data_IF_214699979688
#
_entry.id   IF_214699979688
#
_cell.length_a   1.000
_cell.length_b   1.000
_cell.length_c   1.000
_cell.angle_alpha   90.00
_cell.angle_beta   90.00
_cell.angle_gamma   90.00
#
_symmetry.space_group_name_H-M   'P 1'
#
loop_
_entity.id
_entity.type
_entity.pdbx_description
1 polymer ?
#
# COMPACT_ATOMS: atom_id res chain seq x y z
N UNK A 1 -15.01 -33.16 18.28
CA UNK A 1 -14.60 -31.82 17.83
C UNK A 1 -13.41 -31.77 17.34
N UNK A 2 -12.76 -31.74 16.43
CA UNK A 2 -11.75 -30.78 16.07
C UNK A 2 -12.04 -29.56 16.53
N UNK A 3 -10.20 -29.13 16.88
CA UNK A 3 -9.89 -27.85 17.88
C UNK A 3 -9.98 -27.05 15.94
N UNK A 4 -10.63 -26.12 16.19
CA UNK A 4 -10.46 -24.98 15.65
C UNK A 4 -9.47 -24.10 15.53
N UNK A 5 -8.49 -23.94 14.05
CA UNK A 5 -7.52 -22.99 14.61
C UNK A 5 -7.76 -21.70 13.59
N UNK A 6 -7.97 -20.74 14.31
CA UNK A 6 -7.98 -18.99 13.79
C UNK A 6 -6.42 -18.44 13.37
N UNK A 7 -6.35 -18.01 11.90
CA UNK A 7 -4.95 -17.63 12.38
C UNK A 7 -5.35 -15.78 12.27
N UNK A 8 -4.75 -15.03 12.85
CA UNK A 8 -5.03 -14.05 12.93
C UNK A 8 -3.70 -13.16 13.14
N UNK A 9 -3.72 -12.17 11.36
CA UNK A 9 -2.71 -11.70 11.10
C UNK A 9 -2.98 -10.00 11.06
N UNK A 10 -1.42 -9.98 11.54
CA UNK A 10 -0.81 -8.38 12.45
C UNK A 10 -0.49 -7.64 11.40
N UNK A 11 -0.58 -6.85 12.10
CA UNK A 11 1.06 -5.51 11.38
C UNK A 11 1.08 -4.26 12.23
N UNK A 12 2.39 -4.02 12.18
CA UNK A 12 2.52 -2.98 13.21
C UNK A 12 3.26 -1.91 12.32
N UNK A 13 3.14 -0.82 13.26
CA UNK A 13 3.89 0.58 12.07
C UNK A 13 4.87 0.94 13.56
N UNK A 14 5.76 2.04 12.86
CA UNK A 14 6.84 2.70 13.57
C UNK A 14 6.19 4.10 13.86
N UNK A 15 7.11 5.09 14.55
CA UNK A 15 6.86 5.95 14.90
C UNK A 15 6.71 7.05 13.82
N UNK A 16 7.31 6.76 12.50
CA UNK A 16 6.77 7.76 11.13
C UNK A 16 5.90 7.14 10.26
N UNK A 17 4.94 5.92 11.18
CA UNK A 17 3.93 5.38 10.71
C UNK A 17 4.13 4.35 9.33
N UNK A 18 5.69 3.17 9.41
CA UNK A 18 6.10 2.54 8.17
C UNK A 18 5.88 1.41 8.57
N UNK A 19 5.23 0.51 7.72
CA UNK A 19 4.43 -0.48 8.26
C UNK A 19 5.82 -1.54 8.45
N UNK A 20 5.84 -2.68 9.51
CA UNK A 20 7.02 -3.39 9.97
C UNK A 20 5.82 -4.58 10.27
N UNK A 21 6.94 -5.61 10.79
CA UNK A 21 6.14 -7.18 11.27
C UNK A 21 6.32 -6.95 12.64
N UNK A 22 5.01 -7.36 13.95
CA UNK A 22 5.09 -7.46 15.02
C UNK A 22 6.20 -7.46 15.79
N UNK A 23 6.61 -7.73 16.94
CA UNK A 23 7.44 -7.49 17.47
C UNK A 23 6.69 -9.35 18.69
N UNK A 24 7.88 -10.18 18.97
CA UNK A 24 7.36 -10.90 19.85
C UNK A 24 6.28 -10.54 21.04
N UNK A 25 7.00 -9.84 21.51
CA UNK A 25 6.50 -9.07 22.73
C UNK A 25 4.68 -8.65 22.50
N UNK A 26 4.72 -8.32 21.63
CA UNK A 26 3.12 -7.25 21.19
C UNK A 26 2.26 -8.66 20.84
N UNK A 27 3.03 -9.75 19.96
CA UNK A 27 2.79 -11.10 19.66
C UNK A 27 1.99 -11.88 20.92
N UNK A 28 2.85 -12.01 22.02
CA UNK A 28 2.37 -12.63 22.85
C UNK A 28 1.17 -12.08 24.03
N UNK A 29 1.75 -10.93 24.08
CA UNK A 29 0.62 -9.66 25.00
C UNK A 29 -0.62 -9.97 24.11
N UNK A 30 -0.87 -9.55 22.88
CA UNK A 30 -2.34 -10.04 22.19
C UNK A 30 -2.60 -11.58 22.40
N UNK A 31 -1.61 -12.73 22.03
CA UNK A 31 -2.42 -13.91 22.51
C UNK A 31 -2.93 -14.16 23.85
N UNK A 32 -1.77 -13.54 24.94
CA UNK A 32 -2.84 -13.15 26.42
C UNK A 32 -3.93 -13.04 26.68
N UNK A 33 -4.07 -11.83 25.98
CA UNK A 33 -5.33 -10.87 26.05
C UNK A 33 -6.36 -12.08 25.04
N UNK A 34 -6.18 -12.33 23.80
CA UNK A 34 -7.52 -13.28 22.96
C UNK A 34 -7.65 -14.72 23.66
N UNK A 35 -6.31 -15.07 24.81
CA UNK A 35 -6.98 -16.11 25.27
C UNK A 35 -8.19 -16.21 26.41
N UNK A 36 -8.40 -15.28 27.10
CA UNK A 36 -9.60 -14.74 27.89
C UNK A 36 -10.73 -14.90 27.09
N UNK A 37 -11.21 -14.97 25.78
CA UNK A 37 -12.38 -14.77 24.73
C UNK A 37 -12.38 -15.61 24.07
N UNK A 38 -11.43 -16.58 24.07
CA UNK A 38 -11.41 -17.83 23.28
C UNK A 38 -12.43 -19.02 23.97
N UNK A 39 -13.02 -19.69 23.26
CA UNK A 39 -13.68 -21.17 23.40
C UNK A 39 -12.49 -22.04 23.61
N UNK A 40 -12.81 -22.95 24.77
CA UNK A 40 -11.76 -24.15 25.10
C UNK A 40 -11.00 -25.07 23.92
N UNK A 41 -11.67 -25.03 22.79
CA UNK A 41 -11.44 -25.89 22.14
C UNK A 41 -10.16 -25.16 20.57
N UNK A 42 -10.61 -23.79 20.79
CA UNK A 42 -10.01 -22.73 19.66
C UNK A 42 -8.67 -22.62 19.71
N UNK A 43 -7.63 -22.94 18.97
CA UNK A 43 -6.39 -22.22 19.00
C UNK A 43 -5.94 -20.69 18.27
N UNK A 44 -5.20 -19.83 18.67
CA UNK A 44 -4.99 -19.00 18.15
C UNK A 44 -3.52 -18.73 17.31
N UNK A 45 -3.34 -18.82 15.89
CA UNK A 45 -2.35 -18.30 15.75
C UNK A 45 -1.96 -16.95 15.48
N UNK A 46 -0.96 -16.53 15.79
CA UNK A 46 -0.74 -14.95 15.20
C UNK A 46 0.47 -14.94 14.26
N UNK A 47 -0.12 -14.54 13.05
CA UNK A 47 1.19 -14.28 12.34
C UNK A 47 1.30 -13.00 11.11
N UNK A 48 2.38 -12.51 11.19
CA UNK A 48 2.77 -11.16 10.29
C UNK A 48 2.31 -11.27 8.68
N UNK A 49 1.10 -10.04 8.31
CA UNK A 49 1.04 -10.19 7.29
C UNK A 49 1.99 -9.73 6.28
N UNK A 50 2.01 -10.16 4.69
CA UNK A 50 3.13 -9.56 3.98
C UNK A 50 2.90 -8.29 3.24
N UNK A 51 4.09 -6.72 3.66
CA UNK A 51 4.04 -6.22 3.49
C UNK A 51 4.53 -5.79 2.14
N UNK A 52 3.82 -5.32 0.85
CA UNK A 52 4.42 -5.25 -0.20
C UNK A 52 4.71 -3.68 -0.83
N UNK A 53 6.24 -3.31 -0.88
CA UNK A 53 6.36 -1.63 -0.86
C UNK A 53 6.05 -1.26 -2.47
N UNK A 54 5.32 -0.36 -3.00
CA UNK A 54 5.32 -0.15 -4.14
C UNK A 54 5.77 1.17 -4.41
N UNK A 55 6.39 1.20 -5.61
CA UNK A 55 6.24 2.67 -6.15
C UNK A 55 5.21 3.19 -7.57
N UNK A 56 4.92 4.71 -7.43
CA UNK A 56 3.57 5.06 -8.61
C UNK A 56 4.50 5.78 -9.01
N UNK A 57 4.69 5.63 -10.71
CA UNK A 57 4.90 6.17 -11.60
C UNK A 57 3.98 6.75 -12.28
N UNK A 58 3.76 8.21 -12.83
CA UNK A 58 2.57 8.92 -13.75
C UNK A 58 3.27 10.21 -14.55
N UNK A 59 2.48 9.78 -15.78
CA UNK A 59 2.69 10.74 -16.31
C UNK A 59 1.53 11.61 -16.94
N UNK A 60 1.35 13.41 -16.34
CA UNK A 60 0.17 14.07 -16.69
C UNK A 60 0.91 15.18 -17.91
N UNK A 61 -0.54 15.34 -18.23
CA UNK A 61 -0.42 16.92 -19.37
C UNK A 61 -0.89 17.67 -18.24
N UNK A 62 -0.04 19.34 -18.22
CA UNK A 62 -0.44 19.84 -17.70
C UNK A 62 -1.09 21.16 -18.42
N UNK A 63 -1.77 21.98 -17.41
CA UNK A 63 -2.85 23.16 -18.29
C UNK A 63 -1.58 24.13 -18.72
N UNK A 64 -1.37 25.01 -19.84
CA UNK A 64 -0.49 25.95 -20.21
C UNK A 64 -0.31 27.29 -19.19
N UNK A 65 -1.45 27.30 -18.54
CA UNK A 65 -1.49 28.38 -17.37
C UNK A 65 -0.62 27.59 -16.02
N UNK A 66 -0.64 27.09 -15.40
CA UNK A 66 0.12 26.30 -14.22
C UNK A 66 1.26 25.82 -14.49
N UNK A 67 2.12 26.39 -12.99
CA UNK A 67 3.61 25.78 -13.04
C UNK A 67 3.66 23.84 -12.88
N UNK A 68 4.34 23.47 -13.84
CA UNK A 68 4.71 22.02 -13.99
C UNK A 68 5.25 21.55 -12.30
N UNK A 69 5.85 22.23 -11.63
CA UNK A 69 6.85 21.53 -10.57
C UNK A 69 5.81 22.05 -9.42
N UNK A 70 4.74 22.87 -9.19
CA UNK A 70 3.27 23.11 -8.25
C UNK A 70 2.53 22.09 -8.43
N UNK A 71 1.93 21.51 -9.58
CA UNK A 71 1.21 20.60 -10.23
C UNK A 71 1.59 19.20 -9.71
N UNK A 72 3.02 18.92 -10.29
CA UNK A 72 3.46 17.58 -10.12
C UNK A 72 3.35 17.51 -8.51
N UNK A 73 3.76 18.46 -7.50
CA UNK A 73 3.59 18.22 -6.16
C UNK A 73 2.25 18.10 -5.58
N UNK A 74 1.54 18.91 -5.74
CA UNK A 74 0.17 18.72 -5.92
C UNK A 74 -0.45 17.14 -6.07
N UNK A 75 -0.05 16.28 -7.28
CA UNK A 75 -0.58 15.16 -7.81
C UNK A 75 0.21 14.39 -6.60
N UNK A 76 1.49 14.30 -6.37
CA UNK A 76 2.16 13.44 -4.92
C UNK A 76 1.36 13.63 -4.11
N UNK A 77 1.01 15.03 -3.48
CA UNK A 77 0.33 15.31 -2.35
C UNK A 77 -0.60 14.10 -2.32
N UNK A 78 -1.61 14.27 -3.36
CA UNK A 78 -3.39 13.31 -3.56
C UNK A 78 -2.79 12.07 -3.51
N UNK A 79 -1.69 11.50 -4.49
CA UNK A 79 -1.39 9.99 -4.43
C UNK A 79 -0.70 9.47 -2.68
N UNK A 80 -0.01 10.48 -2.55
CA UNK A 80 0.58 10.37 -0.98
C UNK A 80 -0.48 10.09 0.08
N UNK A 81 -1.89 10.76 0.34
CA UNK A 81 -2.78 10.84 1.04
C UNK A 81 -3.76 9.90 0.77
N UNK A 82 -3.92 9.29 -0.82
CA UNK A 82 -4.58 7.75 -1.29
C UNK A 82 -4.13 6.71 -0.35
N UNK A 83 -2.77 6.58 -0.63
CA UNK A 83 -2.10 5.38 0.33
C UNK A 83 -1.52 5.99 1.74
N UNK A 84 -2.35 6.71 2.60
CA UNK A 84 -1.67 6.92 4.02
C UNK A 84 -2.73 5.35 3.98
N UNK A 85 -1.47 4.85 5.32
CA UNK A 85 -1.33 3.78 6.22
C UNK A 85 -2.99 4.00 7.00
N UNK A 86 -3.38 5.04 7.54
CA UNK A 86 -4.22 4.97 8.37
C UNK A 86 -5.62 4.30 8.08
N UNK A 87 -5.66 4.49 6.24
CA UNK A 87 -6.77 4.49 5.56
C UNK A 87 -6.56 3.06 4.29
N UNK A 88 -5.66 3.14 4.65
CA UNK A 88 -5.28 1.58 3.67
C UNK A 88 -5.26 -0.33 5.10
N UNK A 89 -5.74 -0.88 3.82
CA UNK A 89 -6.24 -2.18 4.57
C UNK A 89 -5.30 -2.97 4.02
N UNK A 90 -5.67 -4.35 4.78
CA UNK A 90 -5.05 -5.36 4.44
C UNK A 90 -5.57 -6.25 3.26
N UNK A 91 -5.17 -6.62 2.16
CA UNK A 91 -6.36 -7.45 1.35
C UNK A 91 -6.80 -6.55 0.32
N UNK A 92 -6.49 -4.93 0.67
CA UNK A 92 -7.19 -4.18 -0.04
C UNK A 92 -6.73 -3.66 -1.74
N UNK A 93 -7.40 -4.38 -2.67
CA UNK A 93 -7.16 -3.93 -4.39
C UNK A 93 -6.56 -2.60 -4.55
N UNK A 94 -5.42 -2.23 -5.42
CA UNK A 94 -5.24 -0.98 -5.89
C UNK A 94 -6.06 -0.54 -7.59
N UNK A 95 -7.48 0.05 -7.43
CA UNK A 95 -7.80 0.62 -8.54
C UNK A 95 -6.89 1.46 -9.61
N UNK A 96 -6.48 1.13 -10.55
CA UNK A 96 -6.13 2.53 -11.44
C UNK A 96 -7.28 3.30 -12.01
N UNK A 97 -8.68 3.27 -11.99
CA UNK A 97 -9.53 3.93 -12.21
C UNK A 97 -9.70 4.95 -11.28
N UNK A 98 -9.51 4.59 -9.41
CA UNK A 98 -9.51 5.38 -8.59
C UNK A 98 -8.05 6.56 -9.20
N UNK A 99 -7.22 6.06 -9.21
CA UNK A 99 -5.99 6.60 -9.05
C UNK A 99 -6.20 7.60 -10.44
N UNK A 100 -6.48 7.37 -11.74
CA UNK A 100 -6.83 8.05 -12.97
C UNK A 100 -7.45 9.57 -12.23
N UNK A 101 -8.85 9.17 -11.92
CA UNK A 101 -9.76 10.28 -11.05
C UNK A 101 -9.00 11.01 -10.32
N UNK A 102 -8.74 10.31 -9.60
CA UNK A 102 -7.59 11.12 -7.94
C UNK A 102 -6.95 12.50 -9.00
N UNK A 103 -6.01 11.92 -9.46
CA UNK A 103 -5.47 12.73 -10.45
C UNK A 103 -5.67 13.80 -11.24
N UNK A 104 -6.73 13.09 -12.08
CA UNK A 104 -7.76 13.94 -13.04
C UNK A 104 -7.97 15.36 -12.14
N UNK A 105 -8.47 14.86 -11.03
CA UNK A 105 -9.38 16.26 -9.76
C UNK A 105 -8.26 17.07 -9.85
N UNK A 106 -7.43 17.07 -9.75
CA UNK A 106 -5.79 17.89 -9.62
C UNK A 106 -5.63 18.97 -9.87
N UNK A 107 -5.85 20.35 -9.75
CA UNK A 107 -5.76 21.57 -10.44
C UNK A 107 -4.72 21.82 -11.01
N UNK A 108 -4.52 22.58 -12.36
CA UNK A 108 -3.77 22.18 -13.28
C UNK A 108 -3.31 20.68 -14.17
N UNK A 109 -3.90 20.03 -13.88
CA UNK A 109 -3.84 18.60 -14.36
C UNK A 109 -4.93 18.43 -15.88
N UNK A 110 -4.68 18.65 -16.94
CA UNK A 110 -5.01 18.94 -18.01
C UNK A 110 -6.10 17.36 -17.90
N UNK A 111 -4.69 16.42 -18.31
CA UNK A 111 -4.98 14.75 -18.49
C UNK A 111 -3.97 14.06 -18.02
N UNK A 112 -4.53 12.86 -17.39
CA UNK A 112 -3.15 11.60 -17.52
C UNK A 112 -3.08 10.94 -17.97
N UNK A 113 -1.82 10.47 -18.49
CA UNK A 113 -1.41 10.10 -19.90
C UNK A 113 -1.14 8.30 -19.35
N UNK A 114 -0.52 8.16 -18.46
CA UNK A 114 -0.19 6.91 -18.17
C UNK A 114 -0.19 7.06 -16.23
N UNK A 115 -0.63 5.71 -15.79
CA UNK A 115 0.01 5.34 -14.36
C UNK A 115 0.89 3.76 -14.53
N UNK A 116 2.04 3.85 -13.91
CA UNK A 116 2.55 2.63 -13.60
C UNK A 116 2.67 2.52 -11.99
N UNK A 117 2.85 0.91 -11.80
CA UNK A 117 2.86 0.68 -10.29
C UNK A 117 3.91 -0.46 -10.39
N UNK A 118 5.25 -0.01 -9.96
CA UNK A 118 6.22 -1.40 -9.65
C UNK A 118 6.59 -1.69 -7.90
N UNK A 119 6.78 -2.44 -8.12
CA UNK A 119 6.84 -3.32 -6.87
C UNK A 119 8.61 -3.31 -6.11
N UNK A 120 8.87 -2.85 -5.07
CA UNK A 120 10.05 -2.06 -4.75
C UNK A 120 10.72 -3.46 -3.05
N UNK A 121 11.73 -3.66 -3.40
CA UNK A 121 12.36 -4.83 -2.47
C UNK A 121 13.81 -4.23 -2.28
N UNK A 122 14.24 -4.23 -1.09
CA UNK A 122 15.47 -4.35 -0.24
C UNK A 122 15.23 -3.93 0.86
N UNK A 123 15.70 -5.02 1.85
CA UNK A 123 16.11 -4.19 3.43
C UNK A 123 16.63 -3.62 3.51
N UNK A 124 18.34 -2.98 2.52
CA UNK A 124 19.28 -2.68 2.79
C UNK A 124 18.66 -0.92 2.49
N UNK A 125 17.62 -0.89 1.43
CA UNK A 125 17.11 0.67 0.85
C UNK A 125 15.80 1.07 1.86
N UNK A 126 15.56 -0.10 3.34
CA UNK A 126 14.78 -0.16 4.06
C UNK A 126 13.37 -0.50 3.47
N UNK A 127 12.95 -1.45 2.34
CA UNK A 127 12.21 -2.03 1.90
C UNK A 127 11.86 -3.41 2.63
N UNK A 128 10.77 -4.29 2.21
CA UNK A 128 10.33 -5.30 2.37
C UNK A 128 11.03 -6.20 1.61
N UNK A 129 11.48 -7.03 1.86
CA UNK A 129 12.01 -8.57 0.70
C UNK A 129 11.15 -9.22 0.05
N UNK A 130 10.02 -8.91 0.29
CA UNK A 130 9.07 -9.58 -0.58
C UNK A 130 8.63 -9.17 -2.25
N UNK A 131 8.59 -10.20 -2.91
CA UNK A 131 8.34 -9.31 -3.96
C UNK A 131 7.17 -10.07 -5.18
N UNK A 132 6.37 -9.26 -5.17
CA UNK A 132 4.99 -9.29 -5.83
C UNK A 132 5.21 -9.34 -7.74
N UNK A 133 4.57 -9.95 -7.88
CA UNK A 133 4.07 -9.42 -9.19
C UNK A 133 2.69 -9.00 -9.63
N UNK A 134 3.24 -7.25 -9.66
CA UNK A 134 2.27 -6.27 -9.75
C UNK A 134 1.64 -6.67 -11.74
N UNK A 135 2.55 -6.42 -12.48
CA UNK A 135 1.99 -7.14 -13.94
C UNK A 135 1.07 -8.11 -13.85
N UNK A 136 1.66 -9.20 -13.69
CA UNK A 136 1.02 -10.63 -13.48
C UNK A 136 -0.58 -10.50 -12.25
N UNK A 137 -0.44 -9.69 -11.84
CA UNK A 137 -1.84 -9.64 -10.13
C UNK A 137 -2.78 -8.46 -11.29
N UNK A 138 -2.59 -8.05 -12.41
CA UNK A 138 -3.49 -6.81 -12.59
C UNK A 138 -4.38 -7.29 -13.49
N UNK A 139 -5.47 -7.45 -13.31
CA UNK A 139 -6.50 -8.15 -14.55
C UNK A 139 -7.69 -6.57 -14.62
N UNK A 140 -7.92 -6.13 -15.55
CA UNK A 140 -9.22 -5.28 -16.06
C UNK A 140 -8.52 -3.83 -15.28
N UNK A 141 -7.39 -3.89 -15.13
CA UNK A 141 -7.35 -1.98 -14.40
C UNK A 141 -7.06 -2.08 -12.78
N UNK A 142 -7.32 -3.41 -12.16
CA UNK A 142 -7.24 -3.79 -10.66
C UNK A 142 -6.21 -4.70 -10.56
N UNK A 143 -5.21 -3.86 -9.84
CA UNK A 143 -3.73 -4.60 -8.90
C UNK A 143 -4.78 -6.04 -7.71
N UNK A 144 -4.75 -6.68 -8.16
CA UNK A 144 -5.65 -8.04 -7.20
C UNK A 144 -4.34 -8.47 -5.80
N UNK A 145 -4.76 -8.32 -4.57
CA UNK A 145 -3.50 -8.70 -3.58
C UNK A 145 -3.77 -10.31 -4.04
N UNK A 146 -2.20 -10.79 -3.18
CA UNK A 146 -2.55 -12.49 -2.97
C UNK A 146 -3.35 -13.19 -1.94
N UNK A 147 -3.66 -14.51 -2.50
CA UNK A 147 -4.58 -15.25 -0.80
C UNK A 147 -3.84 -14.75 0.24
N UNK A 148 -2.41 -14.94 0.37
CA UNK A 148 -1.97 -14.90 1.81
C UNK A 148 -2.44 -13.36 2.26
N UNK A 149 -2.79 -12.98 3.36
CA UNK A 149 -2.90 -11.79 3.84
C UNK A 149 -1.40 -10.80 3.20
N UNK A 150 -2.08 -9.48 2.70
CA UNK A 150 -0.89 -8.92 2.36
C UNK A 150 -1.39 -7.16 2.50
N UNK A 151 -0.74 -6.17 2.54
CA UNK A 151 -0.50 -4.89 2.39
C UNK A 151 0.14 -3.91 1.41
N UNK A 152 -0.59 -3.44 0.94
CA UNK A 152 0.70 -2.42 -0.30
C UNK A 152 0.76 -1.01 0.43
N UNK A 153 2.09 -1.01 0.71
CA UNK A 153 2.91 0.75 0.80
C UNK A 153 3.54 1.06 0.42
N UNK A 154 3.09 2.39 0.31
CA UNK A 154 3.92 3.15 -0.21
C UNK A 154 4.79 3.59 0.77
N UNK A 155 6.09 3.34 0.81
CA UNK A 155 6.78 3.58 2.62
C UNK A 155 7.74 5.13 2.39
N UNK A 156 8.31 5.53 1.27
CA UNK A 156 8.41 7.01 1.32
C UNK A 156 8.25 7.58 -0.17
N UNK A 157 7.12 8.89 0.56
CA UNK A 157 5.90 9.02 -0.59
C UNK A 157 7.28 9.84 -1.34
N UNK A 158 8.03 10.95 -0.78
CA UNK A 158 8.39 11.51 -1.65
C UNK A 158 9.54 11.03 -2.41
N UNK A 159 10.15 9.73 -2.35
CA UNK A 159 10.61 9.12 -3.27
C UNK A 159 10.43 8.01 -4.70
N UNK A 160 9.21 7.67 -3.38
CA UNK A 160 8.07 6.37 -4.28
C UNK A 160 7.12 6.70 -5.22
N UNK A 161 6.35 8.02 -5.07
CA UNK A 161 6.30 8.54 -6.16
C UNK A 161 6.43 9.53 -6.69
N UNK A 162 6.59 9.42 -8.10
CA UNK A 162 7.58 10.01 -9.37
C UNK A 162 6.58 10.53 -10.17
N UNK A 163 6.67 11.75 -10.66
CA UNK A 163 5.55 12.43 -11.52
C UNK A 163 6.18 12.97 -12.40
N UNK A 164 6.00 12.93 -13.90
CA UNK A 164 6.55 13.86 -15.07
C UNK A 164 5.40 14.33 -15.58
N UNK A 165 5.70 15.40 -16.43
CA UNK A 165 4.96 16.16 -16.78
C UNK A 165 5.40 16.28 -18.93
N UNK A 166 4.63 15.60 -19.17
CA UNK A 166 4.98 14.89 -20.74
C UNK A 166 4.35 16.21 -21.72
N UNK A 167 4.66 16.57 -23.07
CA UNK A 167 4.11 17.16 -24.36
C UNK A 167 2.47 16.42 -24.61
N UNK A 168 1.83 17.05 -25.21
CA UNK A 168 0.44 16.71 -25.41
C UNK A 168 1.20 16.05 -26.44
#
# INVERSE_FOLDING_TARGET
ELPTILDLYVLTYDADKKLRSASSLIKRNLRTYLAEYRMINDSIKIKDAFVINIEVVFDIIVLPNYNNSEVLTRCIDSLSNYFDIDDWQINQPILFSDLFVLLDKVEGVQTVKNIQINNLTGVALGYSDFAYDIPGATIDGVVYPSIDPMIFEVKFPNSDIKGRVVPI
#
